data_IF_749810614520
#
_entry.id   IF_749810614520
#
_cell.length_a   1.000
_cell.length_b   1.000
_cell.length_c   1.000
_cell.angle_alpha   90.00
_cell.angle_beta   90.00
_cell.angle_gamma   90.00
#
_symmetry.space_group_name_H-M   'P 1'
#
loop_
_entity.id
_entity.type
_entity.pdbx_description
1 polymer ?
#
# COMPACT_ATOMS: atom_id res chain seq x y z
N UNK A 1 27.88 32.24 -46.42
CA UNK A 1 27.46 31.15 -45.69
C UNK A 1 26.47 31.06 -45.15
N UNK A 2 25.44 30.22 -46.00
CA UNK A 2 24.02 29.91 -45.38
C UNK A 2 23.98 28.88 -44.59
N UNK A 3 23.47 28.95 -43.25
CA UNK A 3 23.23 28.07 -42.59
C UNK A 3 21.77 27.60 -42.83
N UNK A 4 22.12 26.16 -43.62
CA UNK A 4 20.53 25.24 -43.84
C UNK A 4 20.37 24.44 -42.18
N UNK A 5 19.83 25.13 -41.54
CA UNK A 5 19.31 24.12 -41.03
C UNK A 5 18.11 23.20 -41.48
N UNK A 6 17.89 22.44 -42.18
CA UNK A 6 16.79 21.74 -42.58
C UNK A 6 16.23 21.13 -41.10
N UNK A 7 15.01 21.89 -41.23
CA UNK A 7 13.78 21.44 -40.65
C UNK A 7 13.33 19.87 -40.91
N UNK A 8 13.91 18.83 -40.26
CA UNK A 8 13.40 17.40 -40.38
C UNK A 8 11.75 17.44 -40.66
N UNK A 9 10.91 17.13 -41.58
CA UNK A 9 9.78 16.80 -41.59
C UNK A 9 9.32 16.01 -40.51
N UNK A 10 8.18 16.23 -40.05
CA UNK A 10 7.90 15.02 -39.03
C UNK A 10 7.48 13.62 -39.64
N UNK A 11 7.50 13.71 -41.38
CA UNK A 11 7.38 12.23 -41.13
C UNK A 11 8.77 11.32 -40.88
N UNK A 12 10.32 12.31 -40.99
CA UNK A 12 11.39 11.59 -41.16
C UNK A 12 11.99 11.53 -39.67
N UNK A 13 11.35 11.57 -38.64
CA UNK A 13 11.25 10.96 -37.32
C UNK A 13 11.67 9.92 -36.79
N UNK A 14 12.57 9.00 -36.93
CA UNK A 14 12.14 7.68 -36.77
C UNK A 14 11.63 7.05 -35.67
N UNK A 15 10.54 6.57 -35.29
CA UNK A 15 9.55 5.88 -34.70
C UNK A 15 10.50 4.61 -33.69
N UNK A 16 11.13 5.12 -32.80
CA UNK A 16 11.31 3.80 -31.74
C UNK A 16 10.71 3.15 -31.36
N UNK A 17 10.21 2.01 -31.11
CA UNK A 17 9.35 1.05 -30.18
C UNK A 17 10.18 1.15 -28.71
N UNK A 18 9.23 1.42 -27.76
CA UNK A 18 9.83 1.15 -26.57
C UNK A 18 10.47 -0.10 -26.07
N UNK A 19 11.59 -0.42 -25.94
CA UNK A 19 12.00 -1.44 -25.63
C UNK A 19 11.20 -2.41 -24.47
N UNK A 20 10.37 -2.19 -23.47
CA UNK A 20 9.34 -3.01 -22.89
C UNK A 20 8.43 -3.37 -23.76
N UNK A 21 7.92 -2.72 -24.37
CA UNK A 21 7.01 -3.45 -25.03
C UNK A 21 7.42 -4.47 -26.25
N UNK A 22 8.75 -3.62 -26.62
CA UNK A 22 9.58 -4.66 -27.61
C UNK A 22 9.62 -5.99 -26.78
N UNK A 23 9.71 -5.95 -25.74
CA UNK A 23 10.50 -7.22 -25.17
C UNK A 23 8.82 -8.03 -24.77
N UNK A 24 7.92 -7.40 -24.33
CA UNK A 24 6.47 -7.73 -24.52
C UNK A 24 6.06 -8.42 -25.58
N UNK A 25 6.09 -7.57 -27.14
CA UNK A 25 5.70 -8.59 -27.86
C UNK A 25 6.08 -9.70 -28.36
N UNK A 26 7.66 -9.83 -28.00
CA UNK A 26 8.57 -10.41 -28.07
C UNK A 26 8.29 -11.99 -27.40
N UNK A 27 7.39 -11.73 -26.31
CA UNK A 27 6.64 -13.16 -25.23
C UNK A 27 7.90 -12.45 -24.26
N UNK A 28 9.25 -12.09 -24.10
CA UNK A 28 9.91 -11.53 -22.48
C UNK A 28 9.53 -11.12 -21.33
N UNK A 29 9.53 -12.27 -20.86
CA UNK A 29 9.22 -11.45 -19.24
C UNK A 29 9.85 -10.83 -18.75
N UNK A 30 10.23 -9.63 -19.31
CA UNK A 30 11.27 -8.24 -18.63
C UNK A 30 10.28 -7.35 -17.69
N UNK A 31 10.76 -7.20 -16.60
CA UNK A 31 10.02 -6.05 -15.61
C UNK A 31 11.36 -4.96 -15.98
N UNK A 32 10.21 -3.98 -15.99
CA UNK A 32 11.13 -2.42 -15.99
C UNK A 32 12.04 -2.22 -14.74
N UNK A 33 13.24 -2.68 -15.03
CA UNK A 33 13.93 -2.16 -13.75
C UNK A 33 14.25 -1.18 -12.68
N UNK A 34 13.74 -0.01 -13.32
CA UNK A 34 13.18 1.47 -12.84
C UNK A 34 11.99 1.24 -12.44
N UNK A 35 10.84 0.85 -12.27
CA UNK A 35 9.71 0.57 -11.94
C UNK A 35 9.75 -0.25 -10.53
N UNK A 36 10.64 -1.32 -10.55
CA UNK A 36 11.35 -2.65 -9.64
C UNK A 36 11.27 -1.99 -8.62
N UNK A 37 12.16 -0.99 -8.44
CA UNK A 37 12.33 0.13 -7.03
C UNK A 37 11.55 0.00 -6.08
N UNK A 38 10.24 0.26 -6.56
CA UNK A 38 9.23 1.10 -6.00
C UNK A 38 7.82 0.62 -6.65
N UNK A 39 7.55 -0.13 -7.37
CA UNK A 39 6.41 -1.16 -8.08
C UNK A 39 6.36 -2.85 -7.80
N UNK A 40 5.55 -3.41 -7.65
CA UNK A 40 5.13 -4.84 -7.20
C UNK A 40 3.82 -4.72 -7.48
N UNK A 41 3.83 -5.53 -8.14
CA UNK A 41 2.61 -6.77 -9.13
C UNK A 41 2.32 -8.12 -7.42
N UNK A 42 0.99 -7.93 -7.33
CA UNK A 42 0.19 -8.76 -6.55
C UNK A 42 -1.13 -9.59 -7.19
N UNK A 43 -1.07 -11.06 -7.30
CA UNK A 43 -2.37 -11.65 -8.12
C UNK A 43 -3.28 -12.15 -7.16
N UNK A 44 -3.14 -12.07 -5.52
CA UNK A 44 -3.83 -12.88 -4.83
C UNK A 44 -3.41 -12.37 -3.64
N UNK A 45 -4.77 -12.15 -2.81
CA UNK A 45 -4.82 -12.08 -1.17
C UNK A 45 -5.01 -13.27 -0.56
N UNK A 46 -5.31 -14.18 -0.76
CA UNK A 46 -5.48 -15.67 -0.38
C UNK A 46 -4.75 -15.98 1.01
N UNK A 47 -5.54 -16.14 1.86
CA UNK A 47 -5.71 -16.42 3.43
C UNK A 47 -5.55 -15.64 4.27
N UNK A 48 -5.53 -14.04 3.76
CA UNK A 48 -5.72 -13.00 4.96
C UNK A 48 -7.35 -13.41 5.55
N UNK A 49 -7.28 -12.81 6.59
CA UNK A 49 -7.77 -12.23 7.41
C UNK A 49 -9.01 -11.21 7.28
N UNK A 50 -9.80 -10.71 6.89
CA UNK A 50 -10.97 -9.72 6.80
C UNK A 50 -11.68 -9.42 8.21
N UNK A 51 -11.60 -8.53 8.49
CA UNK A 51 -12.02 -8.06 9.77
C UNK A 51 -13.54 -7.15 9.23
N UNK A 52 -13.19 -6.21 8.22
CA UNK A 52 -14.19 -5.41 8.11
C UNK A 52 -14.94 -5.75 6.42
N UNK A 53 -15.49 -6.43 6.76
CA UNK A 53 -16.09 -7.20 5.88
C UNK A 53 -17.37 -5.85 5.11
N UNK A 54 -18.07 -5.42 6.17
CA UNK A 54 -18.91 -4.31 5.79
C UNK A 54 -18.35 -2.98 4.24
N UNK A 55 -16.91 -2.59 5.15
CA UNK A 55 -16.34 -1.78 3.87
C UNK A 55 -16.12 -2.66 2.52
N UNK A 56 -15.27 -3.97 2.85
CA UNK A 56 -15.56 -4.47 1.30
C UNK A 56 -16.66 -4.63 0.88
N UNK A 57 -17.67 -4.90 1.09
CA UNK A 57 -19.08 -4.88 0.40
C UNK A 57 -19.33 -3.61 0.08
N UNK A 58 -19.50 -2.40 0.65
CA UNK A 58 -19.29 -1.28 0.32
C UNK A 58 -18.68 -0.20 -0.93
N UNK A 59 -17.19 -1.22 -0.89
CA UNK A 59 -16.42 -0.78 -2.48
C UNK A 59 -17.12 -1.91 -2.97
N UNK A 60 -17.01 -3.11 -3.12
CA UNK A 60 -18.04 -4.00 -4.25
C UNK A 60 -19.22 -3.37 -5.30
N UNK A 61 -19.94 -2.29 -4.10
CA UNK A 61 -20.87 -1.92 -4.19
C UNK A 61 -20.74 -0.38 -5.65
N UNK A 62 -20.08 0.50 -4.68
CA UNK A 62 -19.35 1.32 -5.56
C UNK A 62 -18.65 0.88 -6.77
N UNK A 63 -17.93 -0.18 -7.08
CA UNK A 63 -17.46 0.10 -8.00
C UNK A 63 -18.38 -1.05 -9.37
N UNK A 64 -19.43 -1.29 -8.86
CA UNK A 64 -20.48 -2.04 -9.59
C UNK A 64 -21.76 -0.92 -10.10
N UNK A 65 -21.23 0.04 -9.05
CA UNK A 65 -22.17 1.59 -9.62
C UNK A 65 -21.00 2.12 -10.42
N UNK A 66 -20.40 2.19 -10.65
CA UNK A 66 -19.51 2.75 -11.74
C UNK A 66 -18.01 3.73 -10.91
N UNK A 67 -17.85 3.46 -9.96
CA UNK A 67 -16.94 3.94 -9.10
C UNK A 67 -15.58 3.62 -9.76
N UNK A 68 -14.08 3.87 -9.60
CA UNK A 68 -13.07 3.51 -10.39
C UNK A 68 -11.83 4.42 -9.49
N UNK A 69 -12.13 4.98 -8.92
CA UNK A 69 -11.58 5.44 -8.02
C UNK A 69 -11.37 5.92 -6.57
N UNK A 70 -10.61 5.45 -5.75
CA UNK A 70 -10.35 5.48 -4.27
C UNK A 70 -9.48 5.57 -3.70
N UNK A 71 -9.87 6.57 -2.59
CA UNK A 71 -8.72 6.97 -1.17
C UNK A 71 -9.08 6.60 -0.16
N UNK A 72 -8.43 5.48 0.05
CA UNK A 72 -8.55 4.87 1.37
C UNK A 72 -7.74 5.62 2.75
N UNK A 73 -8.19 6.00 3.62
CA UNK A 73 -7.07 6.34 5.17
C UNK A 73 -7.44 5.75 6.03
N UNK A 74 -6.47 5.63 6.90
CA UNK A 74 -6.84 5.31 8.13
C UNK A 74 -5.28 4.66 8.71
N UNK A 75 -4.83 4.56 9.96
CA UNK A 75 -3.75 3.39 10.72
C UNK A 75 -2.93 2.84 9.56
N UNK A 76 -1.89 2.95 10.18
CA UNK A 76 -0.48 1.85 9.67
C UNK A 76 -1.09 0.30 9.85
N UNK A 77 -1.33 0.21 8.85
CA UNK A 77 -1.69 -1.74 9.26
C UNK A 77 -3.05 -1.91 9.50
N UNK A 78 -3.59 -0.96 9.38
CA UNK A 78 -4.86 -0.90 9.19
C UNK A 78 -5.96 -2.04 8.28
N UNK A 79 -5.44 -2.27 7.46
CA UNK A 79 -5.74 -3.35 6.20
C UNK A 79 -6.06 -2.61 5.08
N UNK A 80 -5.89 -1.41 4.31
CA UNK A 80 -6.20 -0.42 3.52
C UNK A 80 -5.58 -1.32 1.76
N UNK A 81 -4.91 -2.16 2.23
CA UNK A 81 -3.63 -2.60 1.21
C UNK A 81 -4.81 -4.27 0.93
N UNK A 82 -5.64 -5.01 2.22
CA UNK A 82 -6.25 -5.90 1.96
C UNK A 82 -7.41 -5.66 1.44
N UNK A 83 -7.87 -4.56 1.46
CA UNK A 83 -9.51 -3.96 1.27
C UNK A 83 -9.01 -3.43 -0.27
N UNK A 84 -7.95 -2.96 -1.27
CA UNK A 84 -7.47 -2.76 -2.11
C UNK A 84 -7.69 -4.20 -3.14
N UNK A 85 -6.38 -5.24 -2.55
CA UNK A 85 -6.38 -6.35 -2.87
C UNK A 85 -7.65 -7.35 -3.14
N UNK A 86 -8.55 -7.51 -2.20
CA UNK A 86 -9.81 -7.73 -2.06
C UNK A 86 -11.12 -7.77 -3.25
N UNK A 87 -10.59 -6.77 -3.18
CA UNK A 87 -11.85 -5.95 -4.35
C UNK A 87 -11.00 -6.04 -5.52
N UNK A 88 -10.04 -5.74 -5.94
CA UNK A 88 -9.35 -6.24 -7.27
C UNK A 88 -9.25 -7.88 -7.66
N UNK A 89 -8.91 -9.26 -6.35
CA UNK A 89 -9.50 -10.38 -6.81
C UNK A 89 -10.78 -10.87 -7.06
N UNK A 90 -11.96 -10.37 -6.60
CA UNK A 90 -13.30 -10.55 -6.29
C UNK A 90 -13.26 -9.93 -7.92
N UNK A 91 -12.58 -9.35 -8.65
CA UNK A 91 -12.71 -8.77 -10.18
C UNK A 91 -12.11 -9.28 -10.84
N UNK A 92 -11.27 -10.32 -10.44
CA UNK A 92 -10.24 -10.72 -10.91
C UNK A 92 -9.10 -10.05 -11.97
N UNK A 93 -8.89 -8.95 -10.94
CA UNK A 93 -7.63 -7.98 -12.05
C UNK A 93 -6.60 -8.66 -10.87
N UNK A 94 -5.00 -8.48 -11.48
CA UNK A 94 -3.79 -8.31 -10.41
C UNK A 94 -4.08 -6.29 -10.23
N UNK A 95 -3.01 -6.33 -8.94
CA UNK A 95 -2.86 -4.84 -8.30
C UNK A 95 -1.14 -4.87 -8.83
N UNK A 96 -1.07 -3.62 -9.38
CA UNK A 96 0.38 -2.85 -9.42
C UNK A 96 0.31 -2.08 -7.94
N UNK A 97 1.11 -2.55 -6.72
CA UNK A 97 1.31 -2.17 -5.71
C UNK A 97 2.44 -0.79 -6.23
N UNK A 98 2.20 0.50 -5.49
CA UNK A 98 3.19 1.28 -6.05
C UNK A 98 3.55 2.64 -4.93
N UNK A 99 5.04 2.05 -4.12
CA UNK A 99 5.43 2.49 -3.09
C UNK A 99 5.24 4.09 -3.40
N UNK A 100 4.54 5.06 -3.17
CA UNK A 100 4.50 6.52 -3.13
C UNK A 100 5.71 7.26 -2.69
N UNK A 101 6.37 6.90 -1.07
CA UNK A 101 7.66 7.45 -0.62
C UNK A 101 8.60 7.31 -2.07
N UNK A 102 8.69 5.88 -2.19
CA UNK A 102 9.89 5.93 -2.94
C UNK A 102 10.45 6.63 -4.17
N UNK A 103 8.65 6.36 -4.77
CA UNK A 103 8.49 6.95 -6.29
C UNK A 103 8.62 8.79 -5.86
N UNK A 104 8.45 9.37 -4.69
CA UNK A 104 9.03 10.69 -4.46
C UNK A 104 10.26 11.36 -4.55
N UNK A 105 10.92 10.27 -3.90
CA UNK A 105 12.35 10.15 -3.89
C UNK A 105 13.10 10.90 -5.32
N UNK A 106 12.58 9.87 -6.49
CA UNK A 106 12.66 9.81 -7.66
C UNK A 106 13.07 11.14 -8.51
N UNK A 107 14.04 11.40 -9.22
CA UNK A 107 14.56 12.43 -10.33
C UNK A 107 14.12 12.68 -11.22
N UNK A 108 12.88 11.27 -11.92
CA UNK A 108 12.57 11.67 -13.09
C UNK A 108 11.15 12.25 -13.20
N UNK A 109 10.68 13.09 -13.83
CA UNK A 109 9.60 14.01 -14.20
C UNK A 109 8.46 13.24 -13.70
N UNK A 110 7.32 13.42 -13.27
CA UNK A 110 6.41 12.70 -12.57
C UNK A 110 5.53 12.00 -13.49
N UNK A 111 5.21 12.65 -14.58
CA UNK A 111 4.75 12.46 -15.87
C UNK A 111 4.86 11.51 -16.36
N UNK A 112 6.40 11.05 -16.74
CA UNK A 112 6.71 10.21 -17.53
C UNK A 112 6.94 8.81 -16.33
N UNK A 113 6.79 8.95 -15.32
CA UNK A 113 7.08 7.40 -14.13
C UNK A 113 5.84 6.99 -14.17
N UNK A 114 4.60 7.81 -14.27
CA UNK A 114 2.73 7.51 -14.36
C UNK A 114 2.73 6.99 -15.91
N UNK A 115 3.41 7.48 -17.06
CA UNK A 115 3.20 6.55 -18.12
C UNK A 115 3.81 5.32 -18.20
N UNK A 116 5.00 5.57 -17.86
CA UNK A 116 5.59 3.93 -17.32
C UNK A 116 4.87 3.13 -16.54
N UNK A 117 3.82 3.68 -15.42
CA UNK A 117 3.09 2.64 -14.16
C UNK A 117 2.08 2.45 -15.39
N UNK A 118 1.67 3.45 -15.89
CA UNK A 118 0.00 2.90 -16.43
C UNK A 118 0.18 2.04 -17.57
N UNK A 119 1.97 1.73 -18.51
CA UNK A 119 1.95 0.95 -19.69
C UNK A 119 2.02 -0.13 -18.68
N UNK A 120 2.67 -0.50 -17.88
CA UNK A 120 2.66 -1.56 -17.39
C UNK A 120 1.68 -2.09 -16.46
N UNK A 121 0.60 -1.53 -16.06
CA UNK A 121 -0.33 -1.84 -16.02
C UNK A 121 -1.25 -2.66 -17.02
N UNK A 122 -1.14 -1.92 -18.23
CA UNK A 122 -1.66 -2.30 -19.41
C UNK A 122 -1.40 -3.64 -19.88
N UNK A 123 0.04 -3.78 -19.84
CA UNK A 123 0.69 -4.94 -20.29
C UNK A 123 0.97 -5.95 -18.96
N UNK A 124 0.16 -6.16 -17.64
CA UNK A 124 -0.13 -6.87 -17.11
C UNK A 124 -1.32 -7.15 -16.60
N UNK A 125 -2.51 -6.83 -18.35
CA UNK A 125 -3.73 -7.21 -17.92
C UNK A 125 -4.76 -6.34 -17.56
N UNK A 126 -4.24 -5.13 -17.65
CA UNK A 126 -5.73 -3.96 -17.19
C UNK A 126 -5.39 -4.00 -15.64
N UNK A 127 -4.02 -4.20 -15.11
CA UNK A 127 -3.95 -4.25 -13.69
C UNK A 127 -4.50 -3.47 -12.84
N UNK A 128 -4.75 -3.08 -11.68
CA UNK A 128 -5.29 -2.37 -10.71
C UNK A 128 -4.03 -1.37 -10.42
N UNK A 129 -3.99 0.12 -10.18
CA UNK A 129 -3.48 0.66 -9.85
C UNK A 129 -3.48 0.75 -8.59
N UNK A 130 -2.24 0.59 -7.63
CA UNK A 130 -2.56 1.35 -6.09
C UNK A 130 -1.54 1.90 -5.64
N UNK A 131 -1.82 3.06 -5.05
CA UNK A 131 -0.33 4.16 -4.72
C UNK A 131 -0.51 4.20 -3.50
N UNK A 132 0.64 3.58 -2.52
CA UNK A 132 0.76 3.50 -0.70
C UNK A 132 1.42 4.59 -0.51
N UNK A 133 1.02 4.70 1.10
CA UNK A 133 1.92 5.89 1.37
C UNK A 133 1.88 7.36 1.24
N UNK A 134 0.82 7.96 0.74
CA UNK A 134 0.55 8.97 0.34
C UNK A 134 0.90 9.75 1.26
N UNK A 135 1.63 10.92 1.63
CA UNK A 135 1.51 11.81 2.07
C UNK A 135 0.76 12.83 2.69
N UNK A 136 0.70 13.13 3.79
CA UNK A 136 -0.29 14.13 4.16
C UNK A 136 -0.45 15.58 3.81
N UNK A 137 -1.45 16.31 3.49
CA UNK A 137 -0.98 17.82 3.13
C UNK A 137 -0.40 18.60 3.92
N UNK A 138 -0.18 18.29 5.45
CA UNK A 138 1.40 19.12 6.25
C UNK A 138 2.30 19.09 6.39
N UNK A 139 2.80 17.96 5.91
CA UNK A 139 3.73 17.73 6.05
C UNK A 139 5.09 18.33 5.41
N UNK A 140 5.12 18.59 4.19
CA UNK A 140 5.90 19.67 3.02
C UNK A 140 4.82 19.81 2.52
N UNK A 141 5.10 21.17 1.79
CA UNK A 141 4.89 21.95 0.78
C UNK A 141 5.62 20.84 -0.62
N UNK A 142 6.49 20.62 -0.77
CA UNK A 142 7.26 20.03 -2.11
C UNK A 142 6.51 18.62 -2.06
N UNK A 143 6.28 17.20 -0.96
CA UNK A 143 5.39 16.48 -1.19
C UNK A 143 4.50 16.98 -1.14
N UNK A 144 3.19 18.06 -1.20
CA UNK A 144 2.20 17.77 -1.59
C UNK A 144 2.11 18.17 -3.10
N UNK A 145 2.96 19.48 -3.60
CA UNK A 145 3.16 19.46 -4.85
C UNK A 145 3.29 18.10 -5.95
N UNK A 146 4.34 17.22 -5.39
CA UNK A 146 4.32 16.03 -6.00
C UNK A 146 3.32 15.06 -5.87
N UNK A 147 2.34 15.31 -5.27
CA UNK A 147 1.35 14.43 -5.08
C UNK A 147 0.40 15.00 -6.12
N UNK A 148 0.31 16.30 -6.29
CA UNK A 148 -0.76 16.89 -7.33
C UNK A 148 -0.61 16.40 -8.22
N UNK A 149 1.23 16.22 -8.95
CA UNK A 149 1.61 16.12 -10.25
C UNK A 149 0.87 14.77 -10.85
N UNK A 150 1.04 13.75 -9.53
CA UNK A 150 1.13 12.19 -9.80
C UNK A 150 -0.34 12.15 -9.80
N UNK A 151 -1.23 12.71 -9.36
CA UNK A 151 -2.68 12.88 -9.22
C UNK A 151 -3.33 13.16 -10.58
N UNK A 152 -2.51 14.31 -11.22
CA UNK A 152 -2.43 14.80 -12.42
C UNK A 152 -2.20 13.61 -13.19
N UNK A 153 -1.10 13.39 -13.90
CA UNK A 153 -0.47 12.14 -14.20
C UNK A 153 -1.43 10.92 -14.53
N UNK A 154 -2.42 10.69 -13.85
CA UNK A 154 -3.25 9.33 -13.31
C UNK A 154 -4.48 10.09 -13.81
N UNK A 155 -5.10 11.29 -14.04
CA UNK A 155 -6.21 11.58 -14.36
C UNK A 155 -6.97 11.41 -16.02
N UNK A 156 -6.09 10.20 -16.66
CA UNK A 156 -6.28 9.70 -18.05
C UNK A 156 -6.46 8.22 -17.82
N UNK A 157 -5.98 7.68 -16.38
CA UNK A 157 -6.35 6.25 -16.51
C UNK A 157 -7.60 5.93 -16.16
N UNK A 158 -8.14 5.15 -16.94
CA UNK A 158 -9.43 4.15 -17.20
C UNK A 158 -9.76 3.29 -16.78
N UNK A 159 -8.81 2.51 -15.82
CA UNK A 159 -8.59 1.55 -15.11
C UNK A 159 -9.12 2.02 -13.63
N UNK A 160 -8.98 0.41 -12.68
CA UNK A 160 -9.46 0.82 -11.27
C UNK A 160 -7.89 1.15 -10.39
N UNK A 161 -7.80 2.57 -9.70
CA UNK A 161 -7.54 3.16 -9.35
C UNK A 161 -7.54 3.47 -7.71
N UNK A 162 -6.78 3.27 -7.12
CA UNK A 162 -6.43 3.31 -5.40
C UNK A 162 -5.67 4.37 -5.02
N UNK A 163 -5.99 5.16 -4.09
CA UNK A 163 -5.06 5.61 -2.98
C UNK A 163 -5.01 5.45 -1.44
N UNK A 164 -3.54 5.02 -0.91
CA UNK A 164 -4.04 5.04 0.36
C UNK A 164 -2.75 5.95 1.05
N UNK A 165 -3.28 6.41 2.26
CA UNK A 165 -2.80 7.44 3.14
C UNK A 165 -3.29 6.97 4.84
N UNK A 166 -2.22 7.50 5.66
CA UNK A 166 -2.72 7.58 7.00
C UNK A 166 -3.51 8.61 7.32
N UNK A 167 -3.42 9.81 6.63
CA UNK A 167 -4.87 11.06 6.89
C UNK A 167 -5.33 11.44 5.47
N UNK A 168 -6.42 11.95 6.16
CA UNK A 168 -7.38 11.89 5.61
C UNK A 168 -7.63 12.80 3.91
N UNK A 169 -7.49 12.98 3.16
CA UNK A 169 -7.49 13.82 1.66
C UNK A 169 -8.43 15.28 2.28
N UNK A 170 -8.35 15.90 2.22
CA UNK A 170 -8.76 17.01 2.59
C UNK A 170 -9.00 18.17 0.82
N UNK A 171 -8.29 17.83 -0.17
CA UNK A 171 -8.10 18.19 -1.13
C UNK A 171 -9.22 17.99 -2.20
N UNK A 172 -9.55 18.79 -3.45
CA UNK A 172 -10.41 18.53 -4.84
C UNK A 172 -9.59 17.75 -5.31
N UNK A 173 -9.49 16.79 -6.02
CA UNK A 173 -8.93 16.37 -7.19
C UNK A 173 -9.63 16.82 -8.59
N UNK A 174 -8.91 18.25 -9.47
CA UNK A 174 -9.91 18.58 -10.51
C UNK A 174 -9.71 18.03 -11.39
N UNK A 175 -11.31 18.00 -12.26
CA UNK A 175 -11.41 16.88 -13.18
C UNK A 175 -12.56 15.97 -13.22
N UNK A 176 -12.95 15.25 -13.80
CA UNK A 176 -14.10 14.78 -14.17
C UNK A 176 -14.17 13.37 -13.13
N UNK A 177 -13.46 12.96 -12.74
CA UNK A 177 -12.98 11.38 -11.39
C UNK A 177 -13.61 11.85 -10.35
N UNK A 178 -14.76 11.30 -10.00
CA UNK A 178 -15.42 11.54 -8.83
C UNK A 178 -14.14 10.35 -8.09
N UNK A 179 -13.63 10.84 -6.74
CA UNK A 179 -12.88 10.35 -6.02
C UNK A 179 -13.64 9.40 -4.89
N UNK A 180 -13.69 8.65 -4.25
CA UNK A 180 -14.70 7.77 -3.34
C UNK A 180 -13.44 7.66 -2.25
N UNK A 181 -13.91 8.65 -1.44
CA UNK A 181 -13.11 8.62 0.07
C UNK A 181 -13.75 7.49 1.45
N UNK A 182 -12.77 6.50 1.14
CA UNK A 182 -12.99 5.80 2.62
C UNK A 182 -12.25 5.89 3.59
N UNK A 183 -12.64 5.58 4.47
CA UNK A 183 -11.31 6.06 6.07
C UNK A 183 -12.05 4.18 6.86
N UNK A 184 -10.87 3.62 7.12
CA UNK A 184 -11.09 2.37 7.25
C UNK A 184 -10.52 2.78 8.85
N UNK A 185 -12.09 2.67 9.83
CA UNK A 185 -11.79 2.41 11.32
C UNK A 185 -10.46 1.74 11.59
N UNK A 186 -10.42 2.43 13.40
CA UNK A 186 -9.63 1.29 13.96
C UNK A 186 -10.18 -0.02 14.30
N UNK A 187 -9.84 -0.93 14.97
CA UNK A 187 -10.11 -2.05 14.89
C UNK A 187 -10.84 -1.72 16.76
N UNK A 188 -11.96 -2.37 17.04
CA UNK A 188 -12.21 -2.89 18.08
C UNK A 188 -12.01 -4.12 19.27
N UNK A 189 -12.20 -3.96 20.17
CA UNK A 189 -11.60 -5.35 21.09
C UNK A 189 -11.67 -6.64 20.69
N UNK A 190 -13.05 -6.50 20.61
CA UNK A 190 -13.74 -7.99 19.44
C UNK A 190 -13.06 -8.07 18.25
N UNK A 191 -12.58 -7.14 17.12
CA UNK A 191 -11.79 -7.02 15.88
C UNK A 191 -10.35 -8.01 16.61
N UNK A 192 -9.40 -7.38 17.44
CA UNK A 192 -8.49 -7.62 17.94
C UNK A 192 -8.48 -8.55 18.24
N UNK A 193 -8.95 -9.32 19.13
CA UNK A 193 -9.28 -10.80 19.93
C UNK A 193 -9.84 -11.74 18.62
N UNK A 194 -10.13 -11.71 17.70
CA UNK A 194 -10.52 -12.42 16.23
C UNK A 194 -9.26 -12.59 15.46
N UNK A 195 -8.27 -11.28 15.70
CA UNK A 195 -7.60 -11.45 14.97
C UNK A 195 -6.40 -12.28 15.35
N UNK A 196 -5.96 -12.01 16.83
CA UNK A 196 -4.99 -12.51 17.84
C UNK A 196 -5.22 -14.36 17.72
N UNK A 197 -6.87 -14.61 17.63
CA UNK A 197 -6.81 -16.09 17.43
C UNK A 197 -6.60 -16.38 16.05
N UNK A 198 -6.66 -15.95 15.11
CA UNK A 198 -6.81 -16.23 13.77
C UNK A 198 -5.18 -16.62 13.68
N UNK A 199 -4.41 -15.43 13.99
CA UNK A 199 -2.94 -15.40 13.71
C UNK A 199 -2.11 -16.26 14.35
N UNK A 200 -2.52 -16.70 15.69
CA UNK A 200 -2.21 -17.44 17.03
C UNK A 200 -2.68 -18.79 16.08
N UNK A 201 -1.65 -19.66 15.85
CA UNK A 201 -1.61 -20.85 15.44
C UNK A 201 -1.66 -21.62 16.49
N UNK A 202 -2.34 -23.15 16.69
CA UNK A 202 -2.31 -23.69 17.88
C UNK A 202 -0.80 -24.25 18.34
N UNK A 203 0.36 -24.27 17.52
CA UNK A 203 1.74 -24.54 18.24
C UNK A 203 2.38 -23.51 18.50
N UNK A 204 1.75 -22.29 18.23
CA UNK A 204 2.19 -21.18 18.89
C UNK A 204 1.65 -20.67 20.03
N UNK A 205 0.25 -21.09 20.73
CA UNK A 205 -0.59 -20.54 21.76
C UNK A 205 0.55 -21.27 23.07
N UNK A 206 0.24 -19.87 24.01
CA UNK A 206 1.11 -20.43 25.43
C UNK A 206 -0.03 -21.34 25.94
N UNK A 207 0.08 -21.80 27.14
CA UNK A 207 -0.43 -22.88 27.76
C UNK A 207 -1.38 -21.51 29.04
N UNK A 208 -1.42 -21.01 28.82
CA UNK A 208 -1.53 -19.34 29.72
C UNK A 208 -2.36 -18.13 28.98
N UNK A 209 -2.51 -18.57 27.67
CA UNK A 209 -2.86 -17.24 26.76
C UNK A 209 -4.19 -16.68 27.57
N UNK A 210 -4.35 -15.65 27.20
CA UNK A 210 -5.50 -14.70 26.89
C UNK A 210 -5.58 -13.76 26.37
N UNK A 211 -6.61 -13.96 25.55
CA UNK A 211 -6.94 -13.19 24.27
C UNK A 211 -7.39 -12.04 24.47
N UNK A 212 -8.20 -11.98 25.57
CA UNK A 212 -9.33 -10.76 25.84
C UNK A 212 -7.98 -9.67 27.15
N UNK A 213 -6.72 -10.48 27.60
CA UNK A 213 -5.93 -9.14 27.97
C UNK A 213 -5.07 -8.63 27.04
N UNK A 214 -4.81 -9.42 25.68
CA UNK A 214 -4.10 -9.21 24.70
C UNK A 214 -4.45 -8.37 24.09
N UNK A 215 -5.99 -8.18 23.78
CA UNK A 215 -6.37 -6.91 22.94
C UNK A 215 -6.66 -5.68 23.55
N UNK A 216 -7.07 -5.57 25.50
CA UNK A 216 -7.43 -4.34 26.03
C UNK A 216 -5.93 -3.83 26.03
N UNK A 217 -5.13 -4.72 26.47
CA UNK A 217 -3.40 -4.03 26.93
C UNK A 217 -2.37 -3.38 25.96
N UNK A 218 -2.84 -3.86 24.48
CA UNK A 218 -2.39 -3.57 23.13
C UNK A 218 -3.29 -3.32 21.93
N UNK A 219 -3.37 -1.96 22.00
CA UNK A 219 -4.78 -1.39 21.18
C UNK A 219 -3.74 -1.37 19.38
N UNK A 220 -3.58 -2.35 19.05
CA UNK A 220 -2.61 -2.76 17.97
C UNK A 220 -3.98 -2.80 16.34
N UNK A 221 -3.08 -3.01 15.49
CA UNK A 221 -3.52 -2.51 14.10
C UNK A 221 -3.62 -4.05 13.73
N UNK A 222 -4.41 -4.22 12.80
CA UNK A 222 -4.20 -6.15 12.03
C UNK A 222 -2.71 -6.56 11.76
N UNK A 223 -1.90 -5.43 11.04
CA UNK A 223 -0.73 -5.74 10.49
C UNK A 223 0.04 -5.28 11.66
N UNK A 224 0.17 -4.96 12.84
CA UNK A 224 1.17 -4.91 13.74
C UNK A 224 0.64 -6.17 14.65
N UNK A 225 0.05 -6.62 14.53
CA UNK A 225 -1.20 -7.77 15.27
C UNK A 225 0.09 -8.85 14.58
N UNK A 226 0.19 -9.02 13.25
CA UNK A 226 0.67 -9.95 12.01
C UNK A 226 2.25 -9.93 12.78
N UNK A 227 2.95 -8.62 12.48
CA UNK A 227 4.39 -8.57 13.12
C UNK A 227 4.54 -8.86 14.28
N UNK A 228 3.87 -8.94 15.26
CA UNK A 228 3.88 -9.20 16.99
C UNK A 228 4.34 -10.90 16.77
N UNK A 229 3.22 -11.56 15.63
CA UNK A 229 3.08 -13.13 15.88
C UNK A 229 4.30 -13.72 15.46
N UNK A 230 4.75 -12.69 13.90
CA UNK A 230 6.29 -13.42 13.37
C UNK A 230 7.10 -13.35 14.12
N UNK A 231 7.48 -11.85 15.04
CA UNK A 231 8.67 -11.73 15.96
C UNK A 231 8.58 -12.79 16.53
N UNK A 232 7.13 -12.81 17.58
CA UNK A 232 7.27 -14.03 18.63
C UNK A 232 7.83 -15.21 17.74
N UNK A 233 7.46 -16.06 16.73
CA UNK A 233 7.79 -16.95 16.42
C UNK A 233 9.50 -17.37 15.96
N UNK A 234 9.90 -16.03 15.76
CA UNK A 234 11.46 -16.22 15.44
C UNK A 234 11.81 -16.17 16.80
N UNK A 235 11.46 -15.42 18.06
CA UNK A 235 11.94 -15.19 19.33
C UNK A 235 12.07 -16.79 19.55
N UNK A 236 11.07 -17.50 19.60
CA UNK A 236 11.14 -19.36 20.18
C UNK A 236 11.78 -20.30 18.97
N UNK A 237 11.79 -19.81 17.93
CA UNK A 237 12.97 -20.53 17.33
C UNK A 237 14.70 -20.26 17.47
N UNK A 238 14.87 -18.62 17.86
CA UNK A 238 15.77 -18.70 18.01
C UNK A 238 16.13 -18.84 19.50
N UNK A 239 15.27 -19.21 20.21
CA UNK A 239 15.71 -19.89 21.59
C UNK A 239 15.31 -21.41 21.75
N UNK A 240 15.01 -21.83 20.90
CA UNK A 240 14.75 -23.34 21.29
C UNK A 240 13.53 -23.25 21.88
N UNK A 241 12.64 -22.40 22.16
CA UNK A 241 12.16 -22.25 23.77
C UNK A 241 10.56 -22.75 23.32
N UNK A 242 9.80 -23.49 24.32
CA UNK A 242 8.27 -23.59 24.16
C UNK A 242 7.42 -22.05 23.68
N UNK A 243 6.28 -22.35 23.45
CA UNK A 243 5.22 -21.09 23.75
C UNK A 243 5.29 -20.53 24.84
N UNK A 244 5.09 -19.58 25.07
CA UNK A 244 5.05 -19.08 26.53
C UNK A 244 4.81 -17.36 26.69
N UNK A 245 3.58 -16.97 27.50
CA UNK A 245 3.22 -15.17 27.62
C UNK A 245 4.54 -14.56 27.54
N UNK A 246 5.68 -14.68 28.14
CA UNK A 246 6.46 -13.77 28.36
C UNK A 246 6.87 -13.53 27.19
N UNK A 247 7.30 -13.82 26.30
CA UNK A 247 8.39 -13.67 24.73
C UNK A 247 6.93 -13.35 23.73
N UNK A 248 5.38 -13.41 24.21
CA UNK A 248 4.45 -13.11 23.26
C UNK A 248 4.72 -11.53 23.86
N UNK A 249 3.98 -11.29 25.02
CA UNK A 249 4.06 -9.35 25.33
C UNK A 249 5.57 -8.81 25.14
N UNK A 250 6.79 -9.32 25.56
CA UNK A 250 7.96 -9.02 24.76
C UNK A 250 7.68 -8.30 23.29
N UNK A 251 7.43 -9.03 22.08
CA UNK A 251 7.34 -8.99 20.98
C UNK A 251 6.49 -7.63 20.85
N UNK A 252 4.78 -8.07 21.49
CA UNK A 252 4.44 -6.97 21.52
C UNK A 252 4.64 -5.28 21.83
N UNK A 253 5.57 -5.16 22.84
CA UNK A 253 6.20 -4.22 23.51
C UNK A 253 7.03 -3.62 22.18
N UNK A 254 8.24 -4.47 22.08
CA UNK A 254 8.93 -4.14 21.11
C UNK A 254 8.54 -3.52 19.67
N UNK A 255 7.35 -3.86 19.04
CA UNK A 255 6.76 -3.26 17.96
C UNK A 255 6.15 -2.30 18.47
N UNK A 256 5.39 -2.07 19.90
CA UNK A 256 5.35 -0.98 20.14
C UNK A 256 6.24 0.10 20.00
N UNK A 257 7.61 -0.19 20.51
CA UNK A 257 8.63 1.22 20.60
C UNK A 257 9.04 0.86 19.03
N UNK A 258 9.37 -0.10 18.63
CA UNK A 258 9.54 0.15 16.83
C UNK A 258 8.75 1.43 16.05
N UNK A 259 7.44 1.75 16.72
CA UNK A 259 6.01 2.73 15.85
C UNK A 259 6.42 3.74 16.54
N UNK A 260 6.82 3.92 18.11
CA UNK A 260 7.09 5.55 18.63
C UNK A 260 8.38 5.55 18.18
N UNK A 261 9.60 5.07 18.55
CA UNK A 261 11.01 5.40 17.88
C UNK A 261 10.43 5.91 16.64
N UNK A 262 10.12 6.02 15.65
CA UNK A 262 9.38 6.71 14.29
C UNK A 262 9.08 7.90 14.12
N UNK A 263 8.09 8.01 15.79
CA UNK A 263 7.15 9.22 15.62
C UNK A 263 6.82 10.14 17.06
N UNK A 264 7.71 9.46 18.11
CA UNK A 264 8.37 10.34 19.25
C UNK A 264 9.39 10.45 19.44
N UNK A 265 10.35 11.68 19.93
CA UNK A 265 11.47 11.74 20.37
C UNK A 265 11.29 11.37 21.80
N UNK A 266 12.04 10.65 22.28
CA UNK A 266 12.08 9.89 23.69
C UNK A 266 11.99 11.14 25.05
N UNK A 267 11.62 11.58 25.81
CA UNK A 267 11.24 12.56 26.63
C UNK A 267 11.87 11.77 28.17
N UNK A 268 12.77 11.80 28.14
CA UNK A 268 13.65 11.38 29.61
C UNK A 268 12.89 12.37 30.56
N UNK A 269 11.74 11.92 31.51
CA UNK A 269 11.67 12.29 32.55
C UNK A 269 12.81 12.11 33.72
N UNK A 270 13.73 13.39 33.86
CA UNK A 270 14.67 13.15 34.13
C UNK A 270 13.55 13.75 35.66
N UNK A 271 13.18 12.74 37.23
CA UNK A 271 12.59 13.30 38.25
C UNK A 271 14.19 13.62 39.09
N UNK A 272 13.79 14.61 39.65
CA UNK A 272 14.91 15.27 40.72
C UNK A 272 14.31 15.13 41.71
#
# INVERSE_FOLDING_TARGET
LENTEGSMSAQEIPLKLDGRISSYLQAYEQEDEELGRFVRLQSSCKGKLLIQKEIQQGLLHLYENGARTYFLCGETGSGKKLQCGLLCEAKKLPVLYVDSVRLMEQREPSDQICRRIKREAILKGNAAICFTGLPGDEEDRVDAQKTEKLLHGMRDWNGLLFFTSIYEWNRSIEGERKVVKVRIPDNTTEDRILLWDACLQEELRPADLNLIYLADKYRLTAGTIIDCVEEYQDRLLMKGAQPNMADLLAACTDQLEHRLGRDAVRIEAKYR
#
